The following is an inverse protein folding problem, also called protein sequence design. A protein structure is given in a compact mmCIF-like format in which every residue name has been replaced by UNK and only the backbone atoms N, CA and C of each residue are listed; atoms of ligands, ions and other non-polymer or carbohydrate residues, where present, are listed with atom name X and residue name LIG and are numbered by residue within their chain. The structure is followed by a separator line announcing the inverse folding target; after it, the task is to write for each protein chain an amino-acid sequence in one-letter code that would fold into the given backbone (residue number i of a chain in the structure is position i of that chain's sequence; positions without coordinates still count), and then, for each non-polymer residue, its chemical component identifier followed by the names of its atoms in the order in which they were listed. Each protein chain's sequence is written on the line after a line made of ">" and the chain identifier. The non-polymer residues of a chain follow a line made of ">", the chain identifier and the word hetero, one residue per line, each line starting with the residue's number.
data_IF_554930326503
#
_entry.id   IF_554930326503
#
_cell.length_a   1.000
_cell.length_b   1.000
_cell.length_c   1.000
_cell.angle_alpha   90.00
_cell.angle_beta   90.00
_cell.angle_gamma   90.00
#
_symmetry.space_group_name_H-M   'P 1'
#
loop_
_entity.id
_entity.type
_entity.pdbx_description
1 polymer ?
#
# COMPACT_ATOMS: atom_id res chain seq x y z
N UNK A 1 -33.29 -5.91 -3.81
CA UNK A 1 -32.10 -4.65 -4.09
C UNK A 1 -30.92 -5.12 -5.22
N UNK A 2 -31.08 -4.42 -6.79
CA UNK A 2 -31.05 -4.89 -7.85
C UNK A 2 -28.98 -4.88 -7.60
N UNK A 3 -28.23 -6.49 -7.98
CA UNK A 3 -27.22 -6.35 -8.27
C UNK A 3 -26.64 -6.02 -9.89
N UNK A 4 -26.33 -5.19 -10.38
CA UNK A 4 -25.67 -5.42 -11.29
C UNK A 4 -23.83 -5.29 -11.53
N UNK A 5 -23.19 -6.04 -12.66
CA UNK A 5 -21.66 -5.95 -12.50
C UNK A 5 -21.30 -4.47 -13.05
N UNK A 6 -20.18 -4.08 -12.36
CA UNK A 6 -19.59 -2.54 -12.51
C UNK A 6 -18.40 -3.06 -13.36
N UNK A 7 -18.58 -1.97 -14.80
CA UNK A 7 -18.07 -1.86 -15.95
C UNK A 7 -17.48 -0.66 -16.19
N UNK A 8 -18.08 0.69 -15.32
CA UNK A 8 -17.64 1.77 -16.07
C UNK A 8 -17.51 2.74 -14.58
N UNK A 9 -17.19 4.02 -14.87
CA UNK A 9 -16.77 4.67 -13.00
C UNK A 9 -18.09 4.86 -12.71
N UNK A 10 -18.81 5.06 -13.61
CA UNK A 10 -20.31 5.80 -12.90
C UNK A 10 -20.96 4.42 -12.43
N UNK A 11 -21.38 3.09 -12.51
CA UNK A 11 -21.71 2.42 -12.00
C UNK A 11 -20.64 1.84 -10.83
N UNK A 12 -19.49 2.49 -10.97
CA UNK A 12 -18.54 2.12 -9.78
C UNK A 12 -18.85 3.33 -8.51
N UNK A 13 -18.72 4.63 -8.72
CA UNK A 13 -19.59 5.33 -8.41
C UNK A 13 -20.83 5.25 -7.48
N UNK A 14 -22.28 4.96 -8.56
CA UNK A 14 -22.92 4.19 -7.97
C UNK A 14 -23.48 3.29 -6.71
N UNK A 15 -22.61 2.34 -6.88
CA UNK A 15 -22.02 1.04 -6.24
C UNK A 15 -21.26 1.42 -4.65
N UNK A 16 -20.58 2.26 -5.12
CA UNK A 16 -20.04 3.15 -3.74
C UNK A 16 -21.37 3.73 -3.06
N UNK A 17 -22.08 4.52 -3.26
CA UNK A 17 -22.91 5.24 -2.94
C UNK A 17 -24.14 4.45 -2.18
N UNK A 18 -24.46 3.32 -2.83
CA UNK A 18 -25.54 2.42 -2.89
C UNK A 18 -24.91 1.75 -1.21
N UNK A 19 -23.42 1.26 -1.17
CA UNK A 19 -22.54 0.74 0.40
C UNK A 19 -22.73 1.51 1.18
N UNK A 20 -22.25 3.23 1.08
CA UNK A 20 -21.86 3.68 1.80
C UNK A 20 -22.45 4.22 3.14
N UNK A 21 -24.28 3.95 3.08
CA UNK A 21 -24.65 4.07 4.20
C UNK A 21 -24.47 2.79 5.14
N UNK A 22 -24.17 1.49 4.62
CA UNK A 22 -23.84 0.65 5.73
C UNK A 22 -22.72 0.39 6.55
N UNK A 23 -21.67 1.61 6.24
CA UNK A 23 -20.75 1.62 7.07
C UNK A 23 -20.91 2.44 8.02
N UNK A 24 -22.16 3.09 8.33
CA UNK A 24 -22.55 3.83 9.77
C UNK A 24 -23.66 2.93 10.25
N UNK A 25 -24.35 2.70 9.47
CA UNK A 25 -25.25 1.04 10.02
C UNK A 25 -25.22 -0.44 9.67
N UNK A 26 -23.82 -0.82 10.12
CA UNK A 26 -23.65 -2.48 9.33
C UNK A 26 -24.76 -3.38 9.69
N UNK A 27 -25.22 -3.82 8.79
CA UNK A 27 -26.57 -4.95 8.45
C UNK A 27 -25.75 -5.95 9.26
N UNK A 28 -27.03 -6.68 9.74
CA UNK A 28 -26.53 -8.08 10.88
C UNK A 28 -25.61 -9.08 9.91
N UNK A 29 -25.48 -9.75 10.01
CA UNK A 29 -24.45 -11.43 8.88
C UNK A 29 -25.67 -12.49 8.56
N UNK A 30 -25.56 -12.98 7.29
CA UNK A 30 -26.90 -13.23 7.01
C UNK A 30 -28.33 -12.88 6.92
N UNK A 31 -28.27 -11.79 6.98
CA UNK A 31 -29.57 -11.13 6.65
C UNK A 31 -29.83 -10.43 5.45
N UNK A 32 -30.95 -10.57 4.52
CA UNK A 32 -30.75 -10.11 3.18
C UNK A 32 -30.26 -8.39 2.74
N UNK A 33 -29.96 -7.67 3.69
CA UNK A 33 -29.19 -6.61 3.14
C UNK A 33 -27.47 -7.14 3.25
N UNK A 34 -27.18 -7.95 4.88
CA UNK A 34 -25.99 -8.29 4.72
C UNK A 34 -25.23 -8.82 3.72
N UNK A 35 -26.13 -9.98 3.46
CA UNK A 35 -25.80 -10.89 1.71
C UNK A 35 -25.49 -9.55 0.70
N UNK A 36 -26.63 -8.72 0.91
CA UNK A 36 -26.12 -7.70 -0.54
C UNK A 36 -25.15 -7.02 -0.59
N UNK A 37 -24.73 -6.35 0.81
CA UNK A 37 -23.43 -5.29 0.91
C UNK A 37 -21.86 -6.72 1.07
N UNK A 38 -22.16 -7.65 1.08
CA UNK A 38 -21.30 -8.78 1.12
C UNK A 38 -20.68 -8.73 -0.62
N UNK A 39 -21.87 -9.13 -1.21
CA UNK A 39 -21.91 -9.35 -2.86
C UNK A 39 -21.42 -7.92 -3.58
N UNK A 40 -21.78 -6.54 -2.97
CA UNK A 40 -21.10 -5.58 -3.81
C UNK A 40 -20.32 -4.88 -3.32
N UNK A 41 -19.53 -4.80 -2.18
CA UNK A 41 -18.27 -4.65 -1.59
C UNK A 41 -17.48 -5.62 -2.95
N UNK A 42 -17.83 -7.44 -3.05
CA UNK A 42 -16.90 -8.06 -3.85
C UNK A 42 -16.68 -8.01 -5.53
N UNK A 43 -17.74 -6.97 -5.99
CA UNK A 43 -17.83 -6.26 -7.29
C UNK A 43 -17.04 -4.89 -7.54
N UNK A 44 -16.90 -4.34 -6.24
CA UNK A 44 -15.82 -3.47 -6.14
C UNK A 44 -15.10 -3.94 -5.98
N UNK A 45 -14.40 -4.16 -5.10
CA UNK A 45 -13.14 -4.62 -4.99
C UNK A 45 -12.12 -5.20 -6.13
N UNK A 46 -13.47 -6.08 -7.13
CA UNK A 46 -12.56 -6.59 -8.58
C UNK A 46 -12.72 -5.69 -9.47
N UNK A 47 -13.72 -4.39 -9.25
CA UNK A 47 -13.41 -3.14 -9.90
C UNK A 47 -11.86 -2.41 -9.79
N UNK A 48 -11.89 -2.55 -8.54
CA UNK A 48 -10.67 -1.57 -8.07
C UNK A 48 -9.49 -1.99 -8.67
N UNK A 49 -9.90 -3.64 -8.20
CA UNK A 49 -8.22 -4.33 -8.36
C UNK A 49 -7.94 -3.96 -9.65
N UNK A 50 -8.61 -4.09 -10.75
CA UNK A 50 -8.55 -3.56 -12.08
C UNK A 50 -8.09 -2.20 -12.45
N UNK A 51 -8.62 -1.28 -12.02
CA UNK A 51 -8.45 0.02 -12.14
C UNK A 51 -7.77 1.05 -11.30
N UNK A 52 -7.68 0.91 -10.34
CA UNK A 52 -6.76 1.40 -8.96
C UNK A 52 -5.80 0.33 -8.04
N UNK A 53 -4.46 -0.22 -9.06
CA UNK A 53 -4.28 -1.02 -8.46
C UNK A 53 -3.09 -0.28 -7.44
N UNK A 54 -2.93 -0.99 -5.77
CA UNK A 54 -2.41 -0.72 -5.18
C UNK A 54 -0.99 -0.87 -5.51
N UNK A 55 -0.12 0.50 -6.21
CA UNK A 55 1.04 0.13 -6.35
C UNK A 55 2.12 0.13 -4.92
N UNK A 56 3.39 -0.78 -4.75
CA UNK A 56 3.68 -0.77 -3.83
C UNK A 56 4.27 0.28 -3.21
N UNK A 57 4.77 0.95 -2.23
CA UNK A 57 5.04 2.07 -1.58
C UNK A 57 6.48 2.35 -2.42
N UNK A 58 6.65 3.82 -2.70
CA UNK A 58 7.98 4.01 -2.60
C UNK A 58 9.08 3.72 -1.69
N UNK A 59 10.18 2.58 -1.65
CA UNK A 59 10.89 2.02 -1.56
C UNK A 59 11.54 2.84 -0.11
N UNK A 60 12.11 4.13 -0.87
CA UNK A 60 12.29 5.33 0.26
C UNK A 60 11.32 5.88 1.61
N UNK A 61 10.27 5.63 0.76
CA UNK A 61 8.97 6.36 2.05
C UNK A 61 8.83 4.94 3.09
N UNK A 62 8.63 3.90 2.41
CA UNK A 62 8.94 2.78 3.31
C UNK A 62 9.94 2.75 4.14
N UNK A 63 11.60 3.03 3.76
CA UNK A 63 12.05 3.23 4.64
C UNK A 63 12.33 3.90 5.98
N UNK A 64 11.65 5.20 5.42
CA UNK A 64 11.24 6.29 6.20
C UNK A 64 9.94 5.58 7.39
N UNK A 65 8.77 5.59 7.07
CA UNK A 65 8.12 4.79 7.73
C UNK A 65 8.34 4.09 8.88
N UNK A 66 9.47 2.77 8.18
CA UNK A 66 10.05 2.34 8.99
C UNK A 66 10.79 2.31 9.88
N UNK A 67 11.75 3.43 9.93
CA UNK A 67 12.66 4.34 10.92
C UNK A 67 12.24 4.37 11.62
N UNK A 68 10.57 5.61 11.33
CA UNK A 68 9.86 5.91 12.90
C UNK A 68 9.35 4.89 13.50
N UNK A 69 8.36 3.67 13.05
CA UNK A 69 8.04 2.80 13.90
C UNK A 69 9.11 2.57 14.94
N UNK A 70 10.71 2.15 14.29
CA UNK A 70 11.58 1.48 15.01
C UNK A 70 12.51 2.79 16.08
N UNK A 71 11.99 3.88 15.15
CA UNK A 71 13.01 5.06 16.20
C UNK A 71 14.48 4.69 15.60
N UNK A 72 14.67 4.35 14.11
CA UNK A 72 16.09 4.37 13.84
C UNK A 72 16.04 5.58 13.07
N UNK A 73 17.80 6.53 13.28
CA UNK A 73 18.23 7.42 13.01
C UNK A 73 18.55 7.24 11.33
N UNK A 74 19.33 7.95 10.87
CA UNK A 74 20.15 7.98 9.31
C UNK A 74 21.77 7.31 9.57
N UNK A 75 21.76 7.40 10.85
CA UNK A 75 23.44 6.90 11.57
C UNK A 75 23.19 5.40 11.52
N UNK A 76 22.06 4.91 12.08
CA UNK A 76 21.38 3.49 12.14
C UNK A 76 21.99 2.88 11.11
N UNK A 77 21.44 3.69 9.52
CA UNK A 77 21.57 2.75 8.26
C UNK A 77 22.64 2.57 7.78
N UNK A 78 23.61 3.52 8.10
CA UNK A 78 24.92 3.29 7.85
C UNK A 78 25.64 1.90 7.84
N UNK A 79 25.35 1.14 8.13
CA UNK A 79 26.18 -0.63 8.04
C UNK A 79 25.40 -1.34 6.83
N UNK A 80 24.30 -0.73 6.53
CA UNK A 80 23.09 -1.49 5.35
C UNK A 80 23.59 -0.70 4.35
N UNK A 81 23.71 0.76 3.71
CA UNK A 81 24.02 1.66 2.92
C UNK A 81 25.07 2.54 2.65
N UNK A 82 26.14 2.62 3.81
CA UNK A 82 27.21 2.92 3.80
C UNK A 82 27.16 4.26 4.45
N UNK A 83 28.11 4.89 4.26
CA UNK A 83 28.78 6.43 5.41
C UNK A 83 27.58 7.18 4.74
N UNK A 84 27.62 8.18 5.71
CA UNK A 84 26.44 8.83 5.93
C UNK A 84 25.75 10.21 5.08
N UNK A 85 26.50 10.17 4.61
CA UNK A 85 26.38 11.14 3.03
C UNK A 85 25.80 9.85 2.47
N UNK A 86 26.24 9.13 2.11
CA UNK A 86 25.22 8.50 1.10
C UNK A 86 23.95 7.57 1.53
N UNK A 87 23.77 7.75 2.47
CA UNK A 87 22.66 7.73 3.46
C UNK A 87 21.16 8.50 2.62
N UNK A 88 21.89 9.56 3.16
CA UNK A 88 20.84 11.19 2.92
C UNK A 88 20.78 11.30 1.44
N UNK A 89 21.99 10.63 0.56
CA UNK A 89 21.49 10.64 -0.62
C UNK A 89 19.95 9.50 -1.42
N UNK A 90 20.23 8.29 -0.53
CA UNK A 90 19.04 7.69 -0.71
C UNK A 90 18.03 8.21 -0.12
N UNK A 91 18.13 8.81 1.11
CA UNK A 91 16.84 9.01 1.82
C UNK A 91 16.09 10.42 1.18
N UNK A 92 16.93 10.98 0.35
CA UNK A 92 16.28 11.99 -0.33
C UNK A 92 16.36 11.78 -2.20
N UNK A 93 16.41 10.65 -2.18
CA UNK A 93 16.26 10.12 -3.71
C UNK A 93 17.46 10.70 -4.83
N UNK A 94 18.18 11.03 -4.26
CA UNK A 94 19.50 11.62 -4.82
C UNK A 94 20.49 10.13 -5.52
N UNK A 95 20.03 9.12 -5.25
CA UNK A 95 20.57 7.77 -5.58
C UNK A 95 19.77 6.71 -5.31
N UNK A 96 19.65 5.59 -6.29
CA UNK A 96 18.98 4.02 -6.18
C UNK A 96 19.58 3.42 -5.11
N UNK A 97 18.63 2.78 -4.24
CA UNK A 97 18.76 1.55 -3.64
C UNK A 97 19.95 0.75 -4.55
N UNK A 98 20.72 -0.09 -4.02
CA UNK A 98 21.51 -1.10 -5.22
C UNK A 98 20.85 -2.76 -4.70
N UNK A 99 21.33 -3.69 -5.22
CA UNK A 99 20.82 -4.88 -4.67
C UNK A 99 21.49 -5.34 -3.45
N UNK A 100 22.43 -4.90 -3.34
CA UNK A 100 23.27 -5.12 -1.77
C UNK A 100 22.77 -4.38 -0.51
N UNK A 101 22.52 -3.15 -1.15
CA UNK A 101 22.18 -2.36 0.14
C UNK A 101 20.25 -2.88 0.30
N UNK A 102 19.52 -3.30 -0.64
CA UNK A 102 18.13 -3.93 -0.21
C UNK A 102 18.52 -5.32 0.53
N UNK A 103 18.88 -5.75 0.43
CA UNK A 103 19.59 -7.43 0.72
C UNK A 103 20.70 -7.14 2.62
N UNK A 104 21.06 -6.17 2.79
CA UNK A 104 21.43 -5.74 3.62
C UNK A 104 20.39 -5.19 4.76
N UNK A 105 19.55 -4.11 4.42
CA UNK A 105 18.20 -3.06 4.95
C UNK A 105 17.57 -4.55 5.46
N UNK A 106 17.13 -5.34 4.36
CA UNK A 106 16.54 -6.66 5.05
C UNK A 106 16.56 -7.34 5.98
N UNK A 107 17.97 -7.99 6.16
CA UNK A 107 18.77 -8.69 6.87
C UNK A 107 18.99 -8.41 8.58
N UNK A 108 18.82 -6.67 8.36
CA UNK A 108 19.67 -6.08 9.30
C UNK A 108 18.26 -5.51 10.44
N UNK A 109 17.30 -4.88 9.51
CA UNK A 109 16.16 -4.12 10.46
C UNK A 109 15.27 -4.58 9.88
N UNK A 110 15.28 -5.88 9.27
CA UNK A 110 13.56 -6.35 8.64
C UNK A 110 12.75 -5.48 8.08
N UNK A 111 13.29 -4.80 6.93
CA UNK A 111 11.88 -4.09 6.00
C UNK A 111 11.90 -5.79 4.99
N UNK A 112 10.55 -5.31 4.45
CA UNK A 112 10.15 -6.70 3.79
C UNK A 112 10.81 -6.22 2.12
N UNK A 113 10.92 -7.33 1.42
CA UNK A 113 12.12 -7.20 0.39
C UNK A 113 11.21 -6.29 -0.48
N UNK A 114 9.79 -6.83 -0.56
CA UNK A 114 8.28 -6.43 -1.50
C UNK A 114 8.79 -4.54 -1.61
N UNK A 115 8.79 -4.62 -0.36
CA UNK A 115 8.47 -2.53 -0.17
C UNK A 115 9.90 -1.76 -0.62
N UNK A 116 10.99 -2.98 -1.00
CA UNK A 116 12.24 -2.63 -0.93
C UNK A 116 12.75 -2.66 -2.68
N UNK A 117 11.76 -3.70 -3.52
CA UNK A 117 12.34 -3.83 -5.01
C UNK A 117 11.49 -2.77 -6.30
N UNK A 118 10.82 -1.88 -5.59
CA UNK A 118 9.64 -1.33 -6.43
C UNK A 118 10.60 -0.48 -7.50
N UNK A 119 10.42 -0.23 -8.72
CA UNK A 119 10.75 0.81 -9.16
C UNK A 119 10.55 2.34 -8.57
N UNK A 120 11.82 3.36 -8.70
CA UNK A 120 11.15 5.06 -7.90
C UNK A 120 12.20 5.73 -9.02
N UNK A 121 11.70 6.96 -9.10
CA UNK A 121 12.23 8.00 -9.39
C UNK A 121 13.24 8.74 -8.61
N UNK A 122 14.17 9.49 -9.54
CA UNK A 122 15.34 10.15 -8.13
C UNK A 122 15.09 11.59 -8.31
#
# INVERSE_FOLDING_TARGET
>A
MNIKPIKTEDDYREALKIVSPYFDDEPEWGTPEGDFLEVMLLLIEAYEAKHYPIDPPDPIEAIKFRMEQQGLTAKDLVPAIGQLNRVYEVLNKKRKLTLTMIRKLHKQFGFPLENLIAAYEL
#
